data_IF_555287309568
#
_entry.id   IF_555287309568
#
_cell.length_a   1.000
_cell.length_b   1.000
_cell.length_c   1.000
_cell.angle_alpha   90.00
_cell.angle_beta   90.00
_cell.angle_gamma   90.00
#
_symmetry.space_group_name_H-M   'P 1'
#
loop_
_entity.id
_entity.type
_entity.pdbx_description
1 polymer ?
#
# COMPACT_ATOMS: atom_id res chain seq x y z
N UNK A 1 22.95 17.37 -17.63
CA UNK A 1 22.59 17.19 -16.08
C UNK A 1 23.96 16.08 -15.44
N UNK A 2 24.40 16.58 -14.19
CA UNK A 2 25.51 16.31 -14.09
C UNK A 2 25.27 15.39 -12.92
N UNK A 3 25.82 14.78 -12.31
CA UNK A 3 25.88 13.50 -11.04
C UNK A 3 25.67 14.44 -9.65
N UNK A 4 25.79 15.56 -9.90
CA UNK A 4 25.38 16.30 -8.56
C UNK A 4 24.20 17.10 -8.00
N UNK A 5 23.37 16.85 -9.58
CA UNK A 5 21.82 17.04 -9.51
C UNK A 5 21.21 15.89 -8.86
N UNK A 6 21.64 14.56 -8.58
CA UNK A 6 21.30 13.47 -8.15
C UNK A 6 21.32 13.77 -6.95
N UNK A 7 22.64 14.12 -6.46
CA UNK A 7 22.57 13.90 -5.36
C UNK A 7 22.06 15.08 -4.29
N UNK A 8 21.95 16.30 -4.72
CA UNK A 8 21.02 17.48 -4.05
C UNK A 8 19.39 16.93 -4.19
N UNK A 9 19.07 16.27 -5.13
CA UNK A 9 17.59 15.93 -4.93
C UNK A 9 17.50 14.62 -3.93
N UNK A 10 18.66 13.56 -3.44
CA UNK A 10 18.93 13.25 -2.65
C UNK A 10 19.18 13.42 -1.00
N UNK A 11 18.64 14.40 -1.61
CA UNK A 11 19.15 15.30 0.49
C UNK A 11 17.97 15.17 1.11
N UNK A 12 17.38 14.12 1.16
CA UNK A 12 16.17 13.61 2.32
C UNK A 12 16.82 12.99 3.01
N UNK A 13 16.43 12.75 4.29
CA UNK A 13 17.07 12.05 5.27
C UNK A 13 17.47 10.28 4.76
N UNK A 14 18.69 10.11 3.99
CA UNK A 14 19.00 8.97 3.28
C UNK A 14 18.73 7.62 3.85
N UNK A 15 18.99 8.01 5.23
CA UNK A 15 19.03 6.45 6.31
C UNK A 15 17.17 6.27 6.29
N UNK A 16 16.44 7.29 6.31
CA UNK A 16 14.76 7.27 6.52
C UNK A 16 14.35 6.56 5.03
N UNK A 17 14.66 7.36 3.85
CA UNK A 17 14.42 6.29 2.55
C UNK A 17 15.09 5.37 2.45
N UNK A 18 16.33 5.24 3.14
CA UNK A 18 17.08 3.60 2.92
C UNK A 18 16.24 2.35 3.74
N UNK A 19 15.75 2.95 4.91
CA UNK A 19 15.10 2.52 5.29
C UNK A 19 13.47 2.27 5.02
N UNK A 20 12.70 3.04 4.36
CA UNK A 20 11.60 2.86 3.84
C UNK A 20 11.47 1.56 2.63
N UNK A 21 12.87 1.66 1.76
CA UNK A 21 12.71 0.86 0.78
C UNK A 21 13.07 -0.77 1.48
N UNK A 22 14.09 -0.86 2.63
CA UNK A 22 14.53 -2.20 3.03
C UNK A 22 12.61 -2.28 3.54
N UNK A 23 11.83 -1.89 4.21
CA UNK A 23 10.88 -2.39 4.69
C UNK A 23 9.60 -2.75 3.62
N UNK A 24 9.91 -2.12 2.50
CA UNK A 24 8.92 -2.43 1.12
C UNK A 24 9.21 -3.78 1.03
N UNK A 25 10.97 -3.68 0.82
CA UNK A 25 11.52 -5.14 0.14
C UNK A 25 11.59 -6.65 0.96
N UNK A 26 10.93 -6.28 2.49
CA UNK A 26 10.85 -7.19 3.54
C UNK A 26 9.66 -7.92 3.24
N UNK A 27 8.92 -6.33 3.40
CA UNK A 27 7.31 -7.15 3.35
C UNK A 27 7.32 -8.50 1.98
N UNK A 28 7.89 -8.06 0.88
CA UNK A 28 7.72 -8.80 -0.61
C UNK A 28 8.32 -10.22 0.36
N UNK A 29 9.08 -10.45 1.04
CA UNK A 29 9.95 -12.11 1.75
C UNK A 29 8.70 -12.69 2.52
N UNK A 30 8.02 -11.46 3.31
CA UNK A 30 6.54 -12.36 3.88
C UNK A 30 4.91 -12.76 3.78
N UNK A 31 5.31 -11.90 2.64
CA UNK A 31 3.91 -11.57 1.67
C UNK A 31 3.57 -13.12 1.18
N UNK A 32 2.52 -13.10 1.04
CA UNK A 32 1.54 -14.19 0.48
C UNK A 32 1.28 -13.56 -1.29
N UNK A 33 1.32 -13.75 -2.14
CA UNK A 33 1.27 -13.39 -3.69
C UNK A 33 -0.47 -13.90 -4.34
N UNK A 34 -1.20 -14.87 -3.29
CA UNK A 34 -1.96 -15.42 -3.92
C UNK A 34 -1.63 -16.48 -5.10
N UNK A 35 -0.86 -17.23 -4.90
CA UNK A 35 -0.44 -18.11 -6.03
C UNK A 35 -0.39 -17.18 -7.52
N UNK A 36 0.29 -15.68 -7.22
CA UNK A 36 0.17 -15.16 -8.34
C UNK A 36 -0.54 -14.63 -8.89
N UNK A 37 -2.27 -14.47 -8.33
CA UNK A 37 -3.36 -14.26 -8.82
C UNK A 37 -3.69 -12.89 -8.47
N UNK A 38 -2.70 -12.47 -7.27
CA UNK A 38 -3.17 -11.31 -6.60
C UNK A 38 -2.78 -9.95 -7.69
N UNK A 39 -3.22 -9.11 -8.10
CA UNK A 39 -3.01 -7.98 -8.29
C UNK A 39 -1.61 -7.53 -8.14
N UNK A 40 -1.04 -7.24 -9.06
CA UNK A 40 0.36 -6.56 -8.62
C UNK A 40 1.06 -5.05 -8.11
N UNK A 41 -0.55 -4.32 -8.16
CA UNK A 41 -0.58 -3.35 -7.60
C UNK A 41 -1.32 -3.73 -5.76
N UNK A 42 -1.41 -4.63 -5.90
CA UNK A 42 -2.43 -4.94 -4.38
C UNK A 42 -0.88 -5.12 -3.82
N UNK A 43 -0.30 -5.95 -4.31
CA UNK A 43 1.18 -6.87 -3.62
C UNK A 43 2.38 -5.65 -3.27
N UNK A 44 2.07 -4.53 -4.40
CA UNK A 44 3.02 -3.41 -3.98
C UNK A 44 2.89 -2.57 -3.12
N UNK A 45 1.41 -2.11 -3.13
CA UNK A 45 0.47 -1.47 -2.15
C UNK A 45 0.54 -1.98 -0.37
N UNK A 46 0.88 -3.31 -0.70
CA UNK A 46 0.88 -4.29 1.19
C UNK A 46 2.71 -3.90 1.28
N UNK A 47 3.02 -3.46 1.06
CA UNK A 47 4.53 -2.88 0.91
C UNK A 47 4.36 -1.71 1.51
N UNK A 48 4.14 -0.72 0.35
CA UNK A 48 4.11 0.46 1.03
C UNK A 48 2.93 1.14 2.32
N UNK A 49 2.24 0.16 2.42
CA UNK A 49 1.41 0.11 3.53
C UNK A 49 1.92 0.17 4.36
N UNK A 50 2.90 -0.94 5.00
CA UNK A 50 4.13 -1.65 5.86
C UNK A 50 5.11 -0.50 6.28
N UNK A 51 5.22 0.12 4.80
CA UNK A 51 6.50 1.12 4.83
C UNK A 51 6.01 2.84 5.42
N UNK A 52 4.20 2.74 5.65
CA UNK A 52 3.17 3.76 5.87
C UNK A 52 3.30 3.31 7.43
N UNK A 53 3.32 2.31 7.90
CA UNK A 53 3.11 2.14 8.85
C UNK A 53 4.54 2.03 9.64
N UNK A 54 5.26 1.93 9.61
CA UNK A 54 6.70 2.30 9.79
C UNK A 54 7.26 3.75 10.05
N UNK A 55 6.06 4.65 9.92
CA UNK A 55 6.98 6.04 9.95
C UNK A 55 7.79 6.29 8.61
N UNK A 56 7.94 5.84 7.55
CA UNK A 56 9.02 5.93 6.53
C UNK A 56 8.15 6.26 5.09
N UNK A 57 7.09 7.17 5.07
CA UNK A 57 6.64 8.12 3.95
C UNK A 57 7.52 9.02 3.11
N UNK A 58 8.24 8.83 2.45
CA UNK A 58 8.80 9.69 1.27
C UNK A 58 8.10 10.69 0.78
N UNK A 59 8.90 11.45 0.90
CA UNK A 59 8.63 13.10 0.13
C UNK A 59 7.70 13.25 -1.22
N UNK A 60 8.42 11.95 -1.84
CA UNK A 60 7.48 11.91 -3.46
C UNK A 60 5.98 11.03 -3.71
N UNK A 61 5.65 10.59 -2.23
CA UNK A 61 4.77 9.94 -2.56
C UNK A 61 3.53 10.79 -2.74
N UNK A 62 2.32 9.89 -3.67
CA UNK A 62 1.13 11.02 -4.03
C UNK A 62 0.19 11.22 -2.50
N UNK A 63 -0.52 11.96 -3.00
CA UNK A 63 -1.21 12.37 -1.22
C UNK A 63 -2.39 11.32 -1.68
N UNK A 64 -2.86 11.07 -0.16
CA UNK A 64 -3.92 10.07 -0.21
C UNK A 64 -5.16 11.06 -0.79
N UNK A 65 -6.41 10.06 -1.44
CA UNK A 65 -7.47 10.50 -2.11
C UNK A 65 -6.81 10.86 -3.72
N UNK A 66 -5.38 10.71 -3.97
CA UNK A 66 -5.22 10.34 -5.83
C UNK A 66 -5.25 9.05 -6.10
N UNK A 67 -4.89 8.99 -7.37
CA UNK A 67 -4.93 7.75 -8.11
C UNK A 67 -6.63 7.82 -8.69
N UNK A 68 -6.54 6.65 -9.39
CA UNK A 68 -7.85 6.40 -10.35
C UNK A 68 -8.49 4.92 -10.05
N UNK A 69 -8.03 3.90 -9.37
CA UNK A 69 -8.16 2.77 -9.17
C UNK A 69 -7.46 2.12 -7.72
N UNK A 70 -7.79 1.14 -6.88
CA UNK A 70 -7.22 0.84 -5.43
C UNK A 70 -6.25 -0.03 -5.57
N UNK A 71 -6.15 -0.66 -6.98
CA UNK A 71 -5.15 -1.60 -7.17
C UNK A 71 -3.91 -1.01 -8.02
N UNK A 72 -3.71 0.31 -8.05
CA UNK A 72 -2.78 0.80 -8.94
C UNK A 72 -1.26 0.57 -8.16
N UNK A 73 -0.96 0.16 -7.07
CA UNK A 73 0.27 -0.08 -6.51
C UNK A 73 0.69 1.08 -5.90
N UNK A 74 1.89 1.14 -4.91
CA UNK A 74 2.33 1.59 -4.43
C UNK A 74 1.50 2.58 -3.35
N UNK A 75 2.06 3.84 -3.38
CA UNK A 75 1.17 4.75 -2.02
C UNK A 75 0.05 5.01 -2.16
N UNK A 76 -0.81 4.95 -3.50
CA UNK A 76 -2.04 4.67 -4.20
C UNK A 76 -2.42 4.01 -3.15
N UNK A 77 -2.06 2.25 -3.17
CA UNK A 77 -2.73 1.77 -2.76
C UNK A 77 -2.78 1.46 -1.09
N UNK A 78 -1.38 1.87 -0.80
CA UNK A 78 -1.07 1.84 0.45
C UNK A 78 -1.88 2.81 1.44
N UNK A 79 -2.15 3.90 0.95
CA UNK A 79 -2.70 5.05 1.57
C UNK A 79 -4.24 4.04 1.38
N UNK A 80 -5.12 3.43 0.13
CA UNK A 80 -6.62 2.78 0.58
C UNK A 80 -6.48 1.71 1.73
N UNK A 81 -5.56 0.75 2.33
CA UNK A 81 -5.02 -0.23 2.46
C UNK A 81 -5.10 0.36 3.85
N UNK A 82 -4.29 1.57 4.32
CA UNK A 82 -3.95 2.53 5.82
C UNK A 82 -6.13 3.02 6.05
N UNK A 83 -6.83 3.67 5.11
CA UNK A 83 -8.09 3.34 5.12
C UNK A 83 -8.76 2.20 5.43
N UNK A 84 -8.67 1.38 4.96
CA UNK A 84 -9.38 -0.19 5.32
C UNK A 84 -8.76 -0.67 6.92
N UNK A 85 -7.30 -0.48 6.82
CA UNK A 85 -6.85 -0.98 8.28
C UNK A 85 -7.49 -0.10 9.80
N UNK A 86 -7.84 1.13 9.45
CA UNK A 86 -8.74 2.14 10.14
C UNK A 86 -10.38 2.05 10.60
N UNK A 87 -11.08 0.79 9.41
CA UNK A 87 -12.10 0.33 9.14
C UNK A 87 -12.06 -0.75 10.02
N UNK A 88 -11.05 -1.99 10.19
CA UNK A 88 -10.64 -2.97 10.84
C UNK A 88 -9.47 -3.23 11.26
N UNK A 89 -8.91 -2.65 12.32
CA UNK A 89 -7.53 -2.70 12.53
C UNK A 89 -7.01 -4.11 12.52
N UNK A 90 -6.40 -4.52 12.07
CA UNK A 90 -5.12 -5.70 11.39
C UNK A 90 -6.13 -6.90 10.00
N UNK A 91 -6.76 -5.53 9.19
CA UNK A 91 -7.07 -5.39 7.68
C UNK A 91 -6.24 -6.19 6.86
N UNK A 92 -4.81 -5.73 6.74
CA UNK A 92 -4.16 -5.84 6.02
C UNK A 92 -3.41 -7.36 6.17
N UNK A 93 -3.15 -7.60 7.44
CA UNK A 93 -2.39 -8.56 7.88
C UNK A 93 -3.19 -10.09 7.89
N UNK A 94 -4.86 -9.68 7.93
CA UNK A 94 -5.61 -11.07 8.31
C UNK A 94 -5.87 -11.34 6.21
N UNK A 95 -5.92 -10.48 5.49
CA UNK A 95 -5.85 -10.06 4.08
C UNK A 95 -4.85 -11.17 3.69
N UNK A 96 -3.51 -10.86 3.84
CA UNK A 96 -1.85 -11.44 3.77
C UNK A 96 -2.44 -12.48 4.07
N UNK A 97 -2.55 -13.26 5.42
CA UNK A 97 -3.69 -14.55 5.62
C UNK A 97 -3.98 -15.24 4.27
N UNK A 98 -5.14 -14.69 4.36
CA UNK A 98 -5.96 -15.28 3.27
C UNK A 98 -5.33 -15.52 1.51
N UNK A 99 -4.57 -14.32 1.39
CA UNK A 99 -4.00 -14.93 0.18
C UNK A 99 -2.96 -15.79 0.43
N UNK A 100 -2.54 -16.80 0.76
CA UNK A 100 -1.66 -18.04 1.33
C UNK A 100 -2.30 -19.13 0.05
N UNK A 101 -2.93 -19.63 -0.23
CA UNK A 101 -3.82 -20.45 -1.32
C UNK A 101 -4.18 -20.27 -2.06
N UNK A 102 -4.26 -18.54 -2.82
CA UNK A 102 -4.99 -17.89 -3.79
C UNK A 102 -5.42 -16.48 -3.62
N UNK A 103 -6.28 -15.46 -4.43
CA UNK A 103 -6.68 -14.21 -4.58
C UNK A 103 -8.04 -14.07 -5.10
N UNK A 104 -8.85 -13.68 -4.42
CA UNK A 104 -9.91 -12.88 -4.75
C UNK A 104 -10.24 -11.56 -3.94
N UNK A 105 -11.15 -10.86 -4.84
CA UNK A 105 -11.55 -9.36 -4.47
C UNK A 105 -12.54 -9.39 -3.49
N UNK A 106 -13.20 -10.70 -3.19
CA UNK A 106 -14.19 -10.98 -2.21
C UNK A 106 -13.55 -11.17 -1.16
N UNK A 107 -12.11 -11.14 -0.84
CA UNK A 107 -11.56 -11.04 0.36
C UNK A 107 -12.07 -9.95 1.02
N UNK A 108 -11.97 -8.25 0.71
CA UNK A 108 -12.37 -7.43 1.21
C UNK A 108 -14.06 -7.57 1.50
N UNK A 109 -14.86 -7.71 0.81
CA UNK A 109 -16.23 -8.09 0.84
C UNK A 109 -16.48 -9.30 2.58
N UNK A 110 -15.61 -10.29 2.54
CA UNK A 110 -15.32 -11.00 3.37
C UNK A 110 -15.29 -10.63 5.13
N UNK A 111 -13.81 -9.25 4.92
CA UNK A 111 -13.51 -8.84 6.21
C UNK A 111 -13.53 -7.70 6.56
N UNK A 112 -14.31 -6.68 5.76
CA UNK A 112 -14.73 -5.33 5.98
C UNK A 112 -16.17 -5.29 5.77
N UNK A 113 -17.38 -6.12 5.42
CA UNK A 113 -18.57 -6.68 4.95
C UNK A 113 -19.24 -5.78 3.91
N UNK A 114 -17.45 -5.12 3.09
CA UNK A 114 -18.14 -4.56 1.47
C UNK A 114 -17.39 -5.01 0.29
N UNK A 115 -17.71 -4.73 -0.20
CA UNK A 115 -17.09 -4.89 -2.04
C UNK A 115 -15.36 -3.95 -2.03
N UNK A 116 -14.60 -4.07 -2.85
CA UNK A 116 -13.17 -3.81 -2.77
C UNK A 116 -14.02 -2.32 -3.47
N UNK A 117 -14.72 -2.34 -4.73
CA UNK A 117 -15.02 -1.11 -5.58
C UNK A 117 -16.17 0.35 -4.48
N UNK A 118 -16.47 -0.45 -3.77
CA UNK A 118 -17.37 0.31 -2.72
C UNK A 118 -16.65 1.13 -1.45
N UNK A 119 -15.21 -0.11 -1.15
CA UNK A 119 -14.72 0.78 -0.16
C UNK A 119 -13.76 1.76 -0.77
N UNK A 120 -13.24 1.73 -1.94
CA UNK A 120 -12.61 2.73 -2.75
C UNK A 120 -13.67 3.91 -3.08
N UNK A 121 -14.31 3.72 -3.71
CA UNK A 121 -15.50 5.08 -3.24
C UNK A 121 -15.54 5.80 -1.94
N UNK A 122 -15.77 4.71 -0.86
CA UNK A 122 -16.29 5.90 0.47
C UNK A 122 -14.46 5.66 0.98
N UNK A 123 -13.70 5.62 0.11
CA UNK A 123 -12.55 5.98 0.75
C UNK A 123 -12.31 7.18 -0.29
N UNK A 124 -12.72 7.34 -1.15
CA UNK A 124 -12.09 8.65 -2.23
C UNK A 124 -13.30 9.68 -1.76
N UNK A 125 -14.82 9.72 -1.45
CA UNK A 125 -15.77 10.36 -0.78
C UNK A 125 -14.72 11.00 0.83
N UNK A 126 -14.38 10.07 1.22
CA UNK A 126 -14.07 10.49 2.87
C UNK A 126 -12.88 11.58 2.71
N UNK A 127 -11.72 11.34 1.48
CA UNK A 127 -10.89 12.20 1.91
C UNK A 127 -11.32 13.57 1.08
N UNK A 128 -12.64 13.70 0.12
CA UNK A 128 -12.99 14.93 -0.39
C UNK A 128 -13.58 15.85 0.77
N UNK A 129 -13.80 15.47 2.08
CA UNK A 129 -14.94 16.14 2.54
C UNK A 129 -13.66 16.86 4.01
#
# INVERSE_FOLDING_TARGET
MGSNDLMDSMKGDIKTDFNGVLYHEMTHTWQWNGQGQAPVGLIEGIADFVRLKGDYVPNGWVKSGEGQKWDEGYSVTGWFLDYCNDLQQGFVAELNKKMRDGYSDNFFQELLGKRVDQLWTDYKAKIAN
#
